data_IF_340352570398
#
_entry.id   IF_340352570398
#
_cell.length_a   1.000
_cell.length_b   1.000
_cell.length_c   1.000
_cell.angle_alpha   90.00
_cell.angle_beta   90.00
_cell.angle_gamma   90.00
#
_symmetry.space_group_name_H-M   'P 1'
#
loop_
_entity.id
_entity.type
_entity.pdbx_description
1 polymer ?
#
# COMPACT_ATOMS: atom_id res chain seq x y z
N UNK A 1 -27.24 -44.67 7.64
CA UNK A 1 -25.68 -45.63 6.62
C UNK A 1 -25.61 -44.41 5.51
N UNK A 2 -26.75 -43.99 4.95
CA UNK A 2 -26.49 -43.20 3.58
C UNK A 2 -25.65 -41.61 3.84
N UNK A 3 -26.01 -41.05 5.27
CA UNK A 3 -25.13 -39.56 5.37
C UNK A 3 -23.74 -39.26 4.98
N UNK A 4 -22.82 -40.70 5.36
CA UNK A 4 -21.31 -40.43 5.26
C UNK A 4 -20.65 -40.93 3.80
N UNK A 5 -21.61 -41.81 3.30
CA UNK A 5 -21.20 -41.99 1.80
C UNK A 5 -21.67 -40.84 1.25
N UNK A 6 -22.75 -40.37 1.25
CA UNK A 6 -22.81 -38.70 0.59
C UNK A 6 -21.98 -37.59 0.60
N UNK A 7 -21.58 -37.45 1.66
CA UNK A 7 -20.44 -36.25 2.02
C UNK A 7 -19.40 -36.66 1.32
N UNK A 8 -18.88 -38.42 1.11
CA UNK A 8 -17.84 -38.50 0.85
C UNK A 8 -17.79 -38.57 -1.15
N UNK A 9 -19.06 -38.85 -1.63
CA UNK A 9 -19.50 -38.30 -3.28
C UNK A 9 -19.00 -36.90 -4.01
N UNK A 10 -19.55 -36.08 -2.98
CA UNK A 10 -19.93 -34.55 -3.02
C UNK A 10 -17.92 -34.30 -2.83
N UNK A 11 -17.43 -34.71 -1.63
CA UNK A 11 -15.91 -34.36 -1.41
C UNK A 11 -14.79 -34.97 -2.97
N UNK A 12 -15.05 -35.64 -3.08
CA UNK A 12 -14.63 -36.41 -4.02
C UNK A 12 -14.98 -36.59 -5.76
N UNK A 13 -16.36 -36.96 -6.29
CA UNK A 13 -16.73 -37.51 -7.09
C UNK A 13 -17.90 -36.73 -7.26
N UNK A 14 -17.79 -35.74 -6.73
CA UNK A 14 -19.23 -34.24 -7.33
C UNK A 14 -19.41 -33.59 -8.77
N UNK A 15 -18.00 -33.99 -9.35
CA UNK A 15 -17.88 -33.43 -10.90
C UNK A 15 -17.73 -34.33 -12.03
N UNK A 16 -17.82 -35.86 -11.44
CA UNK A 16 -17.71 -36.85 -12.34
C UNK A 16 -18.11 -36.47 -13.67
N UNK A 17 -18.36 -37.05 -15.08
CA UNK A 17 -18.57 -37.31 -15.82
C UNK A 17 -20.33 -37.66 -16.10
N UNK A 18 -20.70 -38.78 -14.77
CA UNK A 18 -21.38 -39.53 -15.15
C UNK A 18 -22.58 -39.43 -13.54
N UNK A 19 -23.76 -39.80 -13.83
CA UNK A 19 -24.81 -39.80 -12.77
C UNK A 19 -24.45 -40.99 -11.56
N UNK A 20 -23.80 -40.58 -10.30
CA UNK A 20 -24.20 -41.34 -9.27
C UNK A 20 -25.19 -41.58 -8.61
N UNK A 21 -25.84 -42.58 -8.43
CA UNK A 21 -27.08 -43.26 -7.42
C UNK A 21 -26.87 -43.68 -6.11
N UNK A 22 -27.06 -43.46 -4.72
CA UNK A 22 -26.71 -44.48 -3.78
C UNK A 22 -28.47 -44.98 -3.50
N UNK A 23 -28.03 -46.10 -3.50
CA UNK A 23 -29.23 -47.07 -3.54
C UNK A 23 -30.28 -46.93 -4.20
N UNK A 24 -31.44 -46.87 -3.78
CA UNK A 24 -32.95 -47.01 -5.07
C UNK A 24 -33.34 -45.46 -5.15
N UNK A 25 -32.32 -44.42 -5.06
CA UNK A 25 -32.59 -42.92 -5.30
C UNK A 25 -32.67 -42.92 -7.10
N UNK A 26 -33.49 -42.25 -7.38
CA UNK A 26 -34.09 -42.04 -8.88
C UNK A 26 -33.22 -40.31 -9.09
N UNK A 27 -32.60 -39.84 -8.23
CA UNK A 27 -31.72 -38.79 -8.55
C UNK A 27 -30.32 -38.72 -8.42
N UNK A 28 -29.73 -38.47 -9.31
CA UNK A 28 -27.80 -38.63 -9.12
C UNK A 28 -27.67 -37.06 -7.58
N UNK A 29 -26.66 -37.78 -7.08
CA UNK A 29 -26.31 -37.11 -6.04
C UNK A 29 -25.31 -36.27 -6.64
N UNK A 30 -24.26 -36.48 -6.96
CA UNK A 30 -23.16 -35.73 -7.28
C UNK A 30 -23.74 -34.61 -8.49
N UNK A 31 -23.27 -33.77 -8.92
CA UNK A 31 -23.09 -32.68 -9.96
C UNK A 31 -22.39 -33.26 -11.14
N UNK A 32 -22.97 -33.12 -12.21
CA UNK A 32 -22.86 -33.74 -14.19
C UNK A 32 -21.55 -33.09 -14.12
N UNK A 33 -21.30 -31.58 -13.97
CA UNK A 33 -20.59 -30.42 -14.88
C UNK A 33 -20.23 -29.73 -13.66
N UNK A 34 -18.50 -29.89 -13.93
CA UNK A 34 -17.39 -28.90 -13.51
C UNK A 34 -17.80 -27.34 -14.53
N UNK A 35 -18.09 -26.69 -13.89
CA UNK A 35 -18.60 -25.37 -14.95
C UNK A 35 -17.07 -24.63 -14.98
N UNK A 36 -16.18 -25.07 -14.48
CA UNK A 36 -14.67 -24.97 -14.80
C UNK A 36 -14.32 -25.46 -16.28
N UNK A 37 -14.52 -26.04 -16.65
CA UNK A 37 -14.53 -27.18 -17.70
C UNK A 37 -15.51 -26.50 -18.86
N UNK A 38 -16.14 -26.00 -18.98
CA UNK A 38 -17.54 -25.22 -19.90
C UNK A 38 -16.79 -23.86 -20.73
N UNK A 39 -17.09 -24.01 -22.20
CA UNK A 39 -16.88 -22.32 -22.84
C UNK A 39 -17.29 -21.37 -21.80
N UNK A 40 -16.61 -20.07 -21.54
CA UNK A 40 -16.53 -18.93 -21.20
C UNK A 40 -18.56 -18.43 -21.36
N UNK A 41 -18.78 -18.70 -22.44
CA UNK A 41 -19.88 -18.24 -22.70
C UNK A 41 -21.36 -19.15 -22.48
N UNK A 42 -21.01 -20.25 -21.62
CA UNK A 42 -21.98 -21.20 -21.42
C UNK A 42 -21.88 -20.83 -20.09
N UNK A 43 -20.82 -20.31 -19.28
CA UNK A 43 -21.19 -19.97 -17.75
C UNK A 43 -21.53 -18.62 -17.34
N UNK A 44 -23.19 -18.65 -16.75
CA UNK A 44 -23.50 -17.58 -16.45
C UNK A 44 -23.15 -16.83 -15.31
N UNK A 45 -22.98 -16.26 -15.10
CA UNK A 45 -22.76 -14.98 -13.72
C UNK A 45 -23.43 -15.65 -12.53
N UNK A 46 -24.74 -15.77 -12.17
CA UNK A 46 -25.30 -16.73 -11.23
C UNK A 46 -24.55 -17.97 -11.13
N UNK A 47 -24.24 -18.99 -11.78
CA UNK A 47 -24.16 -19.95 -12.05
C UNK A 47 -22.34 -19.81 -10.98
N UNK A 48 -21.80 -18.97 -11.68
CA UNK A 48 -20.44 -18.62 -11.10
C UNK A 48 -20.24 -18.04 -9.67
N UNK A 49 -21.45 -17.60 -9.46
CA UNK A 49 -21.51 -16.42 -8.36
C UNK A 49 -21.95 -17.61 -7.10
N UNK A 50 -22.95 -18.86 -7.42
CA UNK A 50 -23.35 -19.72 -6.66
C UNK A 50 -22.28 -20.68 -6.37
N UNK A 51 -21.79 -21.07 -7.82
CA UNK A 51 -20.68 -22.03 -7.11
C UNK A 51 -19.41 -21.02 -6.03
N UNK A 52 -19.11 -19.70 -6.10
CA UNK A 52 -17.95 -19.22 -5.29
C UNK A 52 -18.36 -19.06 -4.21
N UNK A 53 -20.30 -19.08 -3.96
CA UNK A 53 -20.27 -18.82 -2.53
C UNK A 53 -20.59 -20.26 -1.94
N UNK A 54 -20.52 -21.39 -2.24
CA UNK A 54 -20.74 -23.04 -2.20
C UNK A 54 -18.94 -23.02 -1.72
N UNK A 55 -18.08 -22.41 -2.73
CA UNK A 55 -16.61 -23.16 -2.24
C UNK A 55 -15.91 -21.99 -1.38
N UNK A 56 -16.53 -20.79 -1.11
CA UNK A 56 -16.14 -19.70 0.11
C UNK A 56 -16.89 -19.74 1.71
N UNK A 57 -18.06 -20.19 1.06
CA UNK A 57 -18.79 -19.91 2.40
C UNK A 57 -19.48 -18.46 2.42
N UNK A 58 -19.24 -17.74 1.69
CA UNK A 58 -19.36 -16.37 1.58
C UNK A 58 -20.49 -15.99 0.93
N UNK A 59 -21.59 -15.30 1.17
CA UNK A 59 -22.80 -15.27 1.44
C UNK A 59 -23.25 -14.00 -0.08
N UNK A 60 -21.59 -13.36 -0.12
CA UNK A 60 -22.09 -12.21 -0.94
C UNK A 60 -21.31 -12.58 -2.78
N UNK A 61 -21.76 -12.11 -3.50
CA UNK A 61 -21.12 -12.26 -4.59
C UNK A 61 -19.79 -11.73 -5.14
N UNK A 62 -18.73 -12.03 -5.88
CA UNK A 62 -17.41 -12.24 -5.67
C UNK A 62 -17.55 -10.79 -6.59
N UNK A 63 -16.34 -9.98 -6.66
CA UNK A 63 -16.33 -8.61 -7.05
C UNK A 63 -15.74 -9.33 -8.67
N UNK A 64 -15.13 -9.93 -9.17
CA UNK A 64 -14.37 -10.43 -10.55
C UNK A 64 -14.32 -11.76 -10.65
N UNK A 65 -14.82 -12.37 -11.59
CA UNK A 65 -14.30 -13.88 -12.18
C UNK A 65 -13.32 -13.82 -13.32
N UNK A 66 -12.59 -14.66 -13.09
CA UNK A 66 -11.27 -14.98 -14.11
C UNK A 66 -11.44 -16.57 -14.47
N UNK A 67 -11.75 -16.57 -16.01
CA UNK A 67 -11.62 -17.75 -15.86
C UNK A 67 -10.85 -18.51 -17.20
N UNK A 68 -10.13 -19.26 -17.12
CA UNK A 68 -8.58 -19.77 -17.63
C UNK A 68 -9.04 -21.16 -18.52
N UNK A 69 -9.20 -21.09 -19.20
CA UNK A 69 -9.21 -22.48 -20.33
C UNK A 69 -8.02 -22.29 -21.45
N UNK A 70 -6.95 -22.94 -21.47
CA UNK A 70 -5.72 -22.83 -22.37
C UNK A 70 -5.07 -24.93 -22.45
N UNK A 71 -4.95 -24.89 -23.52
CA UNK A 71 -3.68 -26.12 -23.82
C UNK A 71 -2.31 -25.86 -24.22
N UNK A 72 -2.33 -24.68 -24.15
CA UNK A 72 -0.70 -24.33 -23.99
C UNK A 72 -0.51 -23.17 -23.55
N UNK A 73 0.65 -23.01 -22.50
CA UNK A 73 1.88 -23.79 -22.78
C UNK A 73 1.46 -25.20 -21.41
N UNK A 74 0.55 -25.45 -20.85
CA UNK A 74 -0.25 -26.67 -20.27
C UNK A 74 -1.13 -26.63 -20.47
N UNK A 75 -2.25 -27.66 -20.33
CA UNK A 75 -3.46 -28.03 -20.34
C UNK A 75 -4.08 -27.81 -18.89
N UNK A 76 -4.63 -26.34 -18.86
CA UNK A 76 -5.53 -26.01 -17.73
C UNK A 76 -6.97 -25.67 -17.47
N UNK A 77 -7.65 -25.53 -16.84
CA UNK A 77 -9.31 -25.36 -16.76
C UNK A 77 -9.12 -24.72 -15.37
N UNK A 78 -9.88 -23.55 -15.45
CA UNK A 78 -9.67 -22.70 -13.98
C UNK A 78 -10.68 -21.45 -13.57
N UNK A 79 -11.40 -21.83 -12.32
CA UNK A 79 -12.31 -20.47 -12.34
C UNK A 79 -11.82 -20.09 -10.75
N UNK A 80 -11.45 -18.84 -11.20
CA UNK A 80 -10.56 -17.84 -10.46
C UNK A 80 -11.80 -17.28 -10.04
N UNK A 81 -11.73 -16.49 -8.56
CA UNK A 81 -12.61 -15.28 -8.03
C UNK A 81 -11.73 -14.28 -7.25
N UNK A 82 -11.90 -12.89 -7.31
CA UNK A 82 -11.75 -12.15 -6.37
C UNK A 82 -12.60 -11.22 -5.43
N UNK A 83 -12.30 -11.81 -3.97
CA UNK A 83 -13.70 -11.40 -2.91
C UNK A 83 -13.96 -10.25 -2.82
N UNK A 84 -15.54 -9.77 -2.91
CA UNK A 84 -15.73 -8.94 -2.53
C UNK A 84 -15.34 -7.67 -1.30
N UNK A 85 -15.08 -8.63 -0.94
CA UNK A 85 -13.84 -8.18 0.83
C UNK A 85 -12.93 -8.50 1.03
N UNK A 86 -12.08 -8.41 1.78
CA UNK A 86 -11.15 -8.71 2.32
C UNK A 86 -12.06 -9.62 3.77
N UNK A 87 -11.77 -11.08 4.00
CA UNK A 87 -11.79 -11.41 5.35
C UNK A 87 -10.95 -10.74 6.59
N UNK A 88 -11.93 -10.02 7.29
CA UNK A 88 -11.00 -9.42 8.27
C UNK A 88 -11.83 -10.48 9.96
N UNK A 89 -12.38 -11.60 9.61
CA UNK A 89 -12.19 -12.47 10.76
C UNK A 89 -11.66 -12.09 12.28
N UNK A 90 -12.52 -11.57 13.09
CA UNK A 90 -11.53 -10.93 14.12
C UNK A 90 -10.09 -11.37 14.98
N UNK A 91 -9.86 -12.62 14.43
CA UNK A 91 -8.78 -12.94 14.83
C UNK A 91 -7.58 -13.73 14.02
N UNK A 92 -8.06 -13.52 12.64
CA UNK A 92 -7.54 -14.43 11.33
C UNK A 92 -6.17 -13.35 10.95
N UNK A 93 -4.88 -14.77 11.11
CA UNK A 93 -4.24 -15.52 9.97
C UNK A 93 -5.14 -16.48 9.17
N UNK A 94 -5.67 -15.92 8.10
CA UNK A 94 -6.28 -17.38 7.42
C UNK A 94 -5.29 -18.33 6.88
N UNK A 95 -5.04 -19.22 7.81
CA UNK A 95 -4.13 -20.61 7.33
C UNK A 95 -4.14 -21.10 6.07
N UNK A 96 -5.79 -21.22 6.12
CA UNK A 96 -6.70 -21.81 5.04
C UNK A 96 -6.52 -20.92 3.60
N UNK A 97 -5.74 -20.65 3.25
CA UNK A 97 -5.49 -20.13 1.76
C UNK A 97 -5.29 -20.98 0.61
N UNK A 98 -5.33 -21.04 -0.49
CA UNK A 98 -5.16 -21.57 -2.09
C UNK A 98 -6.14 -21.86 -2.44
N UNK A 99 -5.95 -22.32 -4.17
CA UNK A 99 -7.03 -22.79 -5.12
C UNK A 99 -7.07 -24.66 -4.28
N UNK A 100 -8.24 -24.74 -4.65
CA UNK A 100 -8.53 -25.95 -4.93
C UNK A 100 -8.46 -26.79 -6.21
N UNK A 101 -7.51 -27.78 -5.77
CA UNK A 101 -6.98 -28.37 -7.58
C UNK A 101 -7.76 -29.73 -7.16
N UNK A 102 -7.79 -29.96 -8.75
CA UNK A 102 -8.26 -31.03 -9.17
C UNK A 102 -7.31 -31.89 -10.45
N UNK A 103 -7.64 -33.37 -10.56
CA UNK A 103 -7.14 -33.50 -11.59
C UNK A 103 -8.10 -34.49 -11.91
N UNK A 104 -8.33 -34.44 -13.71
CA UNK A 104 -9.51 -35.12 -14.30
C UNK A 104 -10.44 -35.64 -13.50
N UNK A 105 -11.31 -34.07 -13.07
CA UNK A 105 -12.06 -33.84 -12.24
C UNK A 105 -13.00 -34.30 -10.77
N UNK A 106 -11.61 -34.97 -10.69
CA UNK A 106 -10.91 -35.56 -8.73
C UNK A 106 -10.49 -34.41 -8.35
N UNK A 107 -11.52 -34.33 -7.44
CA UNK A 107 -10.48 -33.40 -6.26
C UNK A 107 -9.18 -34.28 -5.65
N UNK A 108 -8.07 -33.42 -5.34
CA UNK A 108 -6.93 -33.94 -4.81
C UNK A 108 -6.43 -33.39 -4.00
N UNK A 109 -6.17 -32.08 -3.46
CA UNK A 109 -6.46 -31.39 -2.84
C UNK A 109 -7.00 -29.78 -2.50
N UNK A 110 -7.43 -29.65 -1.01
CA UNK A 110 -8.28 -27.87 -0.65
C UNK A 110 -6.78 -27.34 -0.30
N UNK A 111 -6.96 -25.83 -0.97
CA UNK A 111 -6.27 -25.36 -0.06
C UNK A 111 -4.86 -25.54 -0.74
N UNK A 112 -4.36 -25.25 -1.96
CA UNK A 112 -3.31 -25.75 -2.58
C UNK A 112 -2.36 -23.86 -2.88
N UNK A 113 -1.66 -24.19 -1.85
CA UNK A 113 -0.77 -22.49 -2.22
C UNK A 113 0.34 -22.39 -3.41
N UNK A 114 1.17 -23.35 -3.83
CA UNK A 114 1.77 -23.16 -4.92
C UNK A 114 1.46 -22.98 -6.29
N UNK A 115 0.19 -22.65 -6.33
CA UNK A 115 -0.58 -22.69 -7.62
C UNK A 115 -0.31 -20.94 -7.64
N UNK A 116 -0.39 -19.91 -6.94
CA UNK A 116 -0.26 -18.93 -7.23
C UNK A 116 0.90 -18.10 -5.94
N UNK A 117 1.50 -16.76 -6.07
CA UNK A 117 2.59 -16.64 -5.18
C UNK A 117 1.45 -15.43 -4.23
N UNK A 118 2.39 -15.44 -3.17
CA UNK A 118 1.76 -15.29 -1.52
C UNK A 118 0.87 -13.91 -1.89
N UNK A 119 1.53 -13.02 -2.24
CA UNK A 119 0.85 -11.51 -2.90
C UNK A 119 -1.02 -12.04 -3.56
N UNK A 120 -0.87 -12.93 -4.35
CA UNK A 120 -2.28 -13.86 -4.82
C UNK A 120 -3.18 -13.97 -4.07
N UNK A 121 -2.84 -14.48 -2.71
CA UNK A 121 -3.27 -15.50 -1.50
C UNK A 121 -4.76 -15.32 -1.36
N UNK A 122 -5.36 -14.10 -2.00
CA UNK A 122 -6.44 -13.64 -1.72
C UNK A 122 -7.63 -14.31 -2.62
N UNK A 123 -7.05 -14.58 -3.75
CA UNK A 123 -7.39 -15.33 -4.91
C UNK A 123 -8.19 -16.39 -4.81
N UNK A 124 -9.38 -16.91 -4.92
CA UNK A 124 -10.44 -18.03 -4.58
C UNK A 124 -10.53 -18.63 -5.85
N UNK A 125 -10.41 -20.09 -5.40
CA UNK A 125 -10.99 -20.79 -7.03
C UNK A 125 -10.42 -22.20 -7.16
N UNK A 126 -11.16 -22.48 -8.45
CA UNK A 126 -10.47 -23.95 -8.34
C UNK A 126 -9.59 -24.10 -9.61
N UNK A 127 -8.38 -24.64 -9.86
CA UNK A 127 -7.89 -25.55 -10.98
C UNK A 127 -7.98 -26.78 -11.25
N UNK A 128 -8.09 -27.38 -12.20
CA UNK A 128 -8.29 -28.53 -12.91
C UNK A 128 -7.43 -28.71 -14.39
N UNK A 129 -6.51 -29.96 -14.00
CA UNK A 129 -5.41 -30.55 -14.98
C UNK A 129 -5.60 -31.62 -15.45
N UNK A 130 -5.73 -32.87 -16.58
CA UNK A 130 -5.28 -33.72 -16.84
C UNK A 130 -3.79 -34.34 -16.57
N UNK A 131 -3.04 -33.19 -16.58
CA UNK A 131 -1.68 -33.82 -16.58
C UNK A 131 -0.91 -33.05 -15.83
N UNK A 132 -1.40 -33.24 -13.99
CA UNK A 132 -0.77 -32.88 -13.07
C UNK A 132 -0.28 -34.36 -12.51
N UNK A 133 0.85 -34.24 -12.59
CA UNK A 133 1.58 -35.35 -11.54
C UNK A 133 1.43 -35.71 -10.44
N UNK A 134 0.87 -36.54 -9.99
CA UNK A 134 0.14 -37.42 -8.87
C UNK A 134 1.06 -38.41 -8.05
N UNK A 135 1.47 -38.43 -6.85
CA UNK A 135 1.90 -39.27 -6.11
C UNK A 135 1.22 -40.87 -6.83
N UNK A 136 1.92 -41.89 -5.76
CA UNK A 136 1.11 -42.92 -5.72
C UNK A 136 -0.41 -42.85 -5.26
N UNK A 137 -0.27 -42.60 -4.09
CA UNK A 137 -1.02 -42.23 -3.19
C UNK A 137 -2.67 -41.47 -3.73
N UNK A 138 -2.29 -40.37 -5.05
CA UNK A 138 -2.95 -39.43 -5.31
C UNK A 138 -3.57 -38.34 -4.52
N UNK A 139 -3.41 -38.19 -3.09
CA UNK A 139 -3.35 -37.59 -2.46
C UNK A 139 -2.62 -36.14 -1.94
N UNK A 140 -1.46 -35.93 -2.79
CA UNK A 140 -0.50 -35.21 -2.88
C UNK A 140 0.23 -35.01 -3.68
N UNK A 141 0.87 -33.29 -4.45
CA UNK A 141 0.76 -33.08 -5.61
C UNK A 141 2.56 -33.20 -5.05
N UNK A 142 3.52 -33.25 -6.08
CA UNK A 142 4.89 -33.16 -6.16
C UNK A 142 5.04 -31.72 -6.83
N UNK A 143 6.22 -30.95 -6.25
CA UNK A 143 6.46 -29.90 -6.81
C UNK A 143 7.25 -29.97 -8.52
N UNK A 144 6.92 -29.85 -9.55
CA UNK A 144 7.83 -29.91 -10.63
C UNK A 144 7.64 -28.76 -11.84
N UNK A 145 8.51 -29.39 -12.51
CA UNK A 145 7.88 -27.99 -13.73
C UNK A 145 6.80 -27.30 -14.04
N UNK A 146 6.12 -28.90 -14.16
CA UNK A 146 5.11 -28.20 -14.50
C UNK A 146 3.90 -27.61 -14.12
N UNK A 147 3.96 -27.73 -12.86
CA UNK A 147 3.40 -26.76 -11.54
C UNK A 147 3.82 -25.36 -11.29
N UNK A 148 5.37 -25.25 -11.76
CA UNK A 148 5.74 -24.09 -11.92
C UNK A 148 5.31 -23.29 -13.13
N UNK A 149 4.64 -23.99 -13.89
CA UNK A 149 3.97 -23.27 -15.15
C UNK A 149 2.92 -22.82 -15.38
N UNK A 150 1.94 -23.99 -14.44
CA UNK A 150 0.82 -23.20 -14.33
C UNK A 150 0.63 -22.14 -13.36
N UNK A 151 1.51 -22.16 -12.33
CA UNK A 151 1.53 -20.68 -11.20
C UNK A 151 1.76 -19.49 -12.48
N UNK A 152 3.29 -19.96 -13.22
CA UNK A 152 3.38 -18.84 -14.13
C UNK A 152 1.83 -18.38 -15.08
N UNK A 153 1.46 -19.20 -15.55
CA UNK A 153 0.06 -19.00 -16.75
C UNK A 153 -0.86 -18.39 -15.16
N UNK A 154 -1.36 -19.12 -14.80
CA UNK A 154 -2.43 -18.10 -13.78
C UNK A 154 -2.31 -17.15 -13.03
N UNK A 155 -0.93 -16.60 -13.13
CA UNK A 155 -0.67 -15.50 -11.78
C UNK A 155 -0.75 -14.28 -13.33
N UNK A 156 -0.18 -14.97 -14.55
CA UNK A 156 -0.13 -13.78 -15.58
C UNK A 156 -1.41 -13.55 -16.05
N UNK A 157 -2.68 -14.27 -15.48
CA UNK A 157 -4.02 -14.23 -16.07
C UNK A 157 -4.56 -13.28 -15.09
N UNK A 158 -4.21 -13.52 -13.62
CA UNK A 158 -4.85 -12.95 -12.28
C UNK A 158 -4.31 -10.97 -12.45
N UNK A 159 -2.91 -11.21 -12.94
CA UNK A 159 -2.71 -9.73 -13.58
C UNK A 159 -2.97 -9.08 -14.14
N UNK A 160 -3.22 -9.91 -15.70
CA UNK A 160 -3.64 -9.21 -16.58
C UNK A 160 -5.56 -9.00 -16.66
N UNK A 161 -6.10 -9.73 -15.75
CA UNK A 161 -7.11 -9.06 -15.69
C UNK A 161 -7.41 -7.64 -14.56
N UNK A 162 -6.37 -7.50 -13.67
CA UNK A 162 -6.23 -6.46 -12.79
C UNK A 162 -6.27 -5.15 -13.73
N UNK A 163 -4.88 -5.54 -14.88
CA UNK A 163 -4.68 -4.32 -14.99
C UNK A 163 -5.62 -4.34 -16.16
N UNK A 164 -6.51 -4.93 -16.79
CA UNK A 164 -7.87 -4.80 -17.57
C UNK A 164 -8.99 -4.19 -16.52
N UNK A 165 -9.03 -4.32 -15.62
CA UNK A 165 -10.25 -3.85 -14.63
C UNK A 165 -9.79 -2.49 -14.18
N UNK A 166 -8.80 -1.84 -14.17
CA UNK A 166 -7.90 -0.43 -13.91
C UNK A 166 -7.98 0.20 -15.11
N UNK A 167 -8.30 -0.44 -16.36
CA UNK A 167 -8.05 0.51 -17.55
C UNK A 167 -9.76 0.56 -17.74
N UNK A 168 -10.83 -0.29 -17.43
CA UNK A 168 -11.74 -0.21 -18.14
C UNK A 168 -12.86 -0.31 -17.31
N UNK A 169 -12.30 -0.46 -16.17
CA UNK A 169 -13.37 -0.26 -14.65
C UNK A 169 -13.11 0.31 -13.77
N UNK A 170 -12.57 1.95 -13.60
CA UNK A 170 -11.76 2.21 -12.69
C UNK A 170 -12.28 2.40 -11.32
N UNK A 171 -14.03 2.53 -11.48
CA UNK A 171 -14.43 2.54 -9.83
C UNK A 171 -14.59 1.33 -9.23
N UNK A 172 -14.57 0.22 -10.13
CA UNK A 172 -14.33 -1.70 -9.49
C UNK A 172 -12.88 -1.31 -9.11
N UNK A 173 -11.55 -1.12 -9.64
CA UNK A 173 -10.48 -1.02 -9.33
C UNK A 173 -9.92 -0.29 -8.01
N UNK A 174 -11.22 0.64 -7.79
CA UNK A 174 -10.78 1.38 -6.67
C UNK A 174 -11.31 0.26 -5.46
N UNK A 175 -12.69 -0.11 -5.58
CA UNK A 175 -12.89 -0.91 -4.71
C UNK A 175 -12.10 -2.12 -4.52
N UNK A 176 -11.68 -2.93 -5.43
CA UNK A 176 -10.30 -3.83 -5.39
C UNK A 176 -9.18 -3.12 -4.63
N UNK A 177 -8.71 -1.69 -4.74
CA UNK A 177 -7.67 -1.32 -4.20
C UNK A 177 -7.70 -1.18 -2.68
N UNK A 178 -8.88 -0.53 -2.53
CA UNK A 178 -9.35 -0.64 -0.92
C UNK A 178 -8.92 -1.59 -0.35
N UNK A 179 -9.37 -3.15 -0.90
CA UNK A 179 -9.58 -4.31 0.22
C UNK A 179 -8.53 -4.94 -0.17
N UNK A 180 -7.56 -4.92 -0.89
CA UNK A 180 -6.55 -6.05 -1.42
C UNK A 180 -5.33 -5.26 -1.81
N UNK A 181 -4.93 -3.42 -2.12
CA UNK A 181 -4.18 -3.71 -2.58
C UNK A 181 -2.63 -3.20 -2.23
N UNK A 182 -2.46 -4.02 -0.42
CA UNK A 182 -1.80 -4.17 0.46
C UNK A 182 -1.02 -5.38 0.20
N UNK A 183 -1.48 -6.15 -0.40
CA UNK A 183 -1.33 -7.22 -0.92
C UNK A 183 -0.25 -6.83 -2.53
N UNK A 184 -0.88 -6.30 -3.38
CA UNK A 184 -0.22 -5.55 -4.67
C UNK A 184 1.37 -5.04 -4.21
N UNK A 185 0.90 -4.30 -3.29
CA UNK A 185 2.19 -3.78 -2.26
C UNK A 185 3.43 -4.76 -1.73
N UNK A 186 2.84 -5.35 -1.39
CA UNK A 186 3.98 -6.71 -1.03
C UNK A 186 4.33 -7.67 -2.29
N UNK A 187 3.64 -7.50 -3.55
CA UNK A 187 4.14 -8.37 -4.60
C UNK A 187 5.27 -7.35 -4.94
N UNK A 188 5.23 -5.83 -5.13
CA UNK A 188 6.10 -5.04 -5.65
C UNK A 188 6.94 -4.94 -4.76
N UNK A 189 7.43 -5.05 -3.57
CA UNK A 189 8.06 -5.20 -2.31
C UNK A 189 9.25 -6.70 -2.70
N UNK A 190 8.33 -7.70 -2.24
CA UNK A 190 8.80 -9.17 -2.23
C UNK A 190 9.50 -10.05 -3.92
N UNK A 191 8.88 -9.51 -4.48
CA UNK A 191 8.64 -10.54 -5.97
C UNK A 191 9.30 -9.71 -7.13
N UNK A 192 10.56 -9.38 -7.23
CA UNK A 192 10.56 -8.59 -8.62
C UNK A 192 10.64 -9.15 -9.72
N UNK A 193 10.47 -10.32 -9.86
CA UNK A 193 10.04 -11.02 -11.16
C UNK A 193 8.68 -10.88 -11.80
N UNK A 194 7.92 -10.07 -10.77
CA UNK A 194 6.56 -9.56 -11.40
C UNK A 194 6.16 -8.21 -11.34
N UNK A 195 7.28 -7.46 -10.47
CA UNK A 195 7.88 -5.86 -10.68
C UNK A 195 7.27 -5.22 -11.44
N UNK A 196 7.68 -5.17 -13.09
CA UNK A 196 6.89 -4.75 -13.87
C UNK A 196 5.62 -4.26 -14.30
N UNK A 197 4.42 -5.83 -14.25
CA UNK A 197 3.49 -5.88 -13.52
C UNK A 197 2.74 -5.34 -12.63
N UNK A 198 3.34 -5.71 -11.91
CA UNK A 198 2.77 -5.16 -10.27
C UNK A 198 2.68 -3.17 -10.10
N UNK A 199 3.55 -3.06 -10.66
CA UNK A 199 3.66 -1.31 -10.47
C UNK A 199 3.27 -0.74 -10.94
N UNK A 200 2.65 -0.59 -12.33
CA UNK A 200 1.25 0.13 -13.12
C UNK A 200 0.12 0.05 -11.99
N UNK A 201 0.08 -1.28 -11.93
CA UNK A 201 -1.34 -1.32 -10.61
C UNK A 201 -1.48 -0.45 -9.46
N UNK A 202 -0.05 -0.11 -9.21
CA UNK A 202 -0.46 0.77 -7.52
C UNK A 202 -1.03 1.85 -7.80
N UNK A 203 -1.80 2.29 -6.67
CA UNK A 203 -3.08 3.53 -6.73
C UNK A 203 -2.52 4.05 -5.37
N UNK A 204 -2.51 5.50 -5.38
CA UNK A 204 -1.84 6.46 -4.47
C UNK A 204 -2.82 7.83 -3.98
N UNK A 205 -3.19 8.39 -2.66
CA UNK A 205 -3.40 9.89 -2.91
C UNK A 205 -2.48 10.87 -3.37
N UNK A 206 -2.65 11.83 -4.04
CA UNK A 206 -2.15 12.98 -4.12
C UNK A 206 -2.35 14.66 -3.80
N UNK A 207 -1.61 15.61 -3.67
CA UNK A 207 -1.89 17.08 -3.49
C UNK A 207 -2.54 17.46 -4.60
N UNK A 208 -2.91 16.37 -5.85
CA UNK A 208 -3.18 17.43 -7.20
C UNK A 208 -4.81 16.28 -6.94
N UNK A 209 -5.25 15.26 -6.20
CA UNK A 209 -5.77 13.91 -6.89
C UNK A 209 -7.08 14.36 -6.80
N UNK A 210 -7.94 15.06 -5.84
CA UNK A 210 -9.00 15.50 -5.72
C UNK A 210 -9.72 14.42 -4.54
N UNK A 211 -9.08 13.61 -3.88
CA UNK A 211 -9.16 12.55 -2.59
C UNK A 211 -9.41 11.54 -4.16
N UNK A 212 -9.00 11.55 -5.13
CA UNK A 212 -9.25 9.97 -5.76
C UNK A 212 -7.68 9.65 -5.88
N UNK A 213 -8.06 8.39 -6.03
CA UNK A 213 -6.81 7.36 -5.91
C UNK A 213 -6.24 7.58 -7.83
N UNK A 214 -4.74 7.58 -7.70
CA UNK A 214 -4.20 7.78 -8.98
C UNK A 214 -2.74 6.78 -9.25
N UNK A 215 -2.57 6.34 -10.21
CA UNK A 215 -1.36 5.50 -10.58
C UNK A 215 -0.37 6.39 -10.85
N UNK A 216 0.73 6.07 -10.87
CA UNK A 216 2.16 6.78 -10.92
C UNK A 216 2.03 7.01 -12.26
N UNK A 217 1.66 6.49 -13.51
CA UNK A 217 1.35 6.77 -14.57
C UNK A 217 0.31 8.29 -14.89
N UNK A 218 -0.39 7.97 -14.06
CA UNK A 218 -1.16 9.66 -14.28
C UNK A 218 -0.34 10.40 -13.40
N UNK A 219 0.25 10.31 -12.30
CA UNK A 219 1.31 11.55 -11.64
C UNK A 219 2.00 11.88 -13.02
N UNK A 220 2.92 10.60 -13.65
CA UNK A 220 3.41 10.94 -14.80
C UNK A 220 3.05 11.98 -15.99
N UNK A 221 2.02 11.67 -16.48
CA UNK A 221 0.90 12.40 -17.21
C UNK A 221 0.70 13.80 -17.01
N UNK A 222 0.50 14.14 -15.61
CA UNK A 222 0.26 15.57 -15.23
C UNK A 222 2.22 16.17 -15.09
N UNK A 223 2.99 15.82 -14.33
CA UNK A 223 4.21 16.69 -14.36
C UNK A 223 5.01 17.68 -15.97
N UNK A 224 5.77 18.48 -15.31
CA UNK A 224 6.35 18.92 -16.66
C UNK A 224 7.63 17.68 -16.66
N UNK A 225 8.21 17.98 -18.11
CA UNK A 225 8.68 16.99 -19.21
C UNK A 225 9.86 16.88 -18.80
N UNK A 226 10.49 18.42 -18.06
CA UNK A 226 11.58 18.34 -17.33
C UNK A 226 11.71 17.70 -16.23
N UNK A 227 10.31 17.36 -15.34
CA UNK A 227 10.72 16.78 -14.43
C UNK A 227 10.78 15.36 -14.26
N UNK A 228 11.96 14.49 -13.51
CA UNK A 228 12.63 13.20 -13.53
C UNK A 228 12.36 12.75 -11.94
N UNK A 229 11.44 13.60 -11.05
CA UNK A 229 11.53 12.49 -9.95
C UNK A 229 9.91 12.85 -9.54
N UNK A 230 9.69 11.56 -9.39
CA UNK A 230 8.84 11.19 -8.21
C UNK A 230 8.21 12.03 -6.87
N UNK A 231 7.74 12.72 -6.16
CA UNK A 231 8.27 13.55 -5.29
C UNK A 231 6.72 12.62 -4.25
N UNK A 232 6.99 12.14 -2.68
CA UNK A 232 6.29 11.71 -2.41
C UNK A 232 6.35 12.12 -0.62
N UNK A 233 4.95 12.21 0.20
CA UNK A 233 5.42 11.78 1.87
C UNK A 233 4.55 10.46 2.13
N UNK A 234 5.42 10.36 3.12
CA UNK A 234 4.75 8.76 4.23
C UNK A 234 4.22 9.29 5.43
N UNK A 235 3.36 8.64 6.15
CA UNK A 235 2.56 9.12 7.02
C UNK A 235 0.99 8.25 7.77
N UNK A 236 0.55 8.22 8.71
CA UNK A 236 -0.33 7.36 8.79
C UNK A 236 -2.03 7.64 8.56
N UNK A 237 -1.93 9.28 8.41
CA UNK A 237 -3.31 9.68 8.14
C UNK A 237 -3.11 10.68 6.61
N UNK A 238 -4.35 10.52 5.93
CA UNK A 238 -4.30 11.55 4.62
C UNK A 238 -4.55 12.94 5.12
N UNK A 239 -5.42 12.93 6.58
CA UNK A 239 -5.71 14.67 6.69
C UNK A 239 -4.82 15.07 7.26
N UNK A 240 -3.60 14.49 8.22
CA UNK A 240 -2.45 14.80 8.89
C UNK A 240 -1.38 15.18 7.87
N UNK A 241 -0.80 14.37 6.40
CA UNK A 241 -0.26 14.57 5.42
C UNK A 241 -0.59 16.13 4.11
N UNK A 242 -1.84 16.27 4.28
CA UNK A 242 -2.33 17.19 3.59
C UNK A 242 -1.89 18.68 4.53
N UNK A 243 -1.83 18.78 5.89
CA UNK A 243 -1.41 19.36 6.69
C UNK A 243 0.34 19.63 7.04
N UNK A 244 0.89 19.18 6.08
CA UNK A 244 2.50 18.81 6.48
C UNK A 244 2.88 20.43 5.65
N UNK A 245 3.78 20.68 6.45
CA UNK A 245 5.06 21.61 6.58
C UNK A 245 5.46 21.46 5.13
N UNK A 246 5.86 20.10 5.01
CA UNK A 246 6.99 19.81 3.90
C UNK A 246 6.43 19.92 2.54
N UNK A 247 5.07 20.16 2.65
CA UNK A 247 4.56 20.51 1.03
C UNK A 247 4.49 22.40 1.31
N UNK A 248 4.96 22.72 1.64
CA UNK A 248 4.86 24.42 1.82
C UNK A 248 5.10 24.77 -0.10
N UNK A 249 6.61 24.64 -0.13
CA UNK A 249 7.18 24.98 -1.15
C UNK A 249 7.05 24.00 -2.57
N UNK A 250 5.95 22.96 -2.24
CA UNK A 250 5.73 22.47 -3.12
C UNK A 250 3.96 22.75 -3.77
N UNK A 251 3.49 23.05 -2.91
CA UNK A 251 2.53 24.13 -3.12
C UNK A 251 2.41 25.35 -3.95
N UNK A 252 3.51 25.96 -3.55
CA UNK A 252 3.55 27.12 -4.03
C UNK A 252 4.27 26.77 -5.41
N UNK A 253 4.89 26.21 -5.57
CA UNK A 253 5.45 26.20 -7.08
C UNK A 253 4.93 25.36 -7.72
N UNK A 254 3.26 24.70 -7.48
CA UNK A 254 2.55 23.86 -8.20
C UNK A 254 2.80 22.23 -8.53
N UNK A 255 3.47 21.89 -7.67
CA UNK A 255 4.58 20.90 -7.99
C UNK A 255 3.46 19.78 -7.19
N UNK A 256 3.43 18.11 -7.67
CA UNK A 256 2.54 17.52 -7.22
C UNK A 256 3.58 16.70 -6.51
N UNK A 257 2.56 16.20 -5.16
CA UNK A 257 3.50 15.49 -4.46
C UNK A 257 2.31 14.18 -4.27
N UNK A 258 2.39 12.64 -3.99
CA UNK A 258 1.76 11.77 -3.44
C UNK A 258 2.04 11.71 -2.36
N UNK A 259 0.73 11.06 -1.70
CA UNK A 259 0.83 10.68 -0.19
C UNK A 259 0.54 8.69 0.27
N UNK A 260 1.63 8.34 1.10
CA UNK A 260 2.06 7.43 0.78
C UNK A 260 1.52 7.03 2.41
N UNK A 261 0.31 6.39 2.29
CA UNK A 261 -0.38 6.12 4.01
C UNK A 261 -0.63 4.97 4.47
N UNK A 262 -0.17 3.76 3.19
CA UNK A 262 -0.14 2.34 4.44
C UNK A 262 1.03 2.04 4.59
N UNK A 263 1.35 1.01 5.45
CA UNK A 263 3.23 0.62 6.43
C UNK A 263 3.86 0.27 5.33
N UNK A 264 3.46 -0.19 4.17
CA UNK A 264 4.54 -0.83 2.92
C UNK A 264 4.73 0.26 2.21
N UNK A 265 4.15 1.49 2.08
CA UNK A 265 4.22 2.33 1.30
C UNK A 265 5.63 2.83 1.32
N UNK A 266 6.16 2.62 2.23
CA UNK A 266 7.67 3.59 2.39
C UNK A 266 8.43 2.39 2.11
N UNK A 267 8.51 1.36 1.83
CA UNK A 267 9.65 0.26 1.17
C UNK A 267 9.59 0.48 -0.19
N UNK A 268 8.68 1.06 -1.00
CA UNK A 268 8.24 0.79 -2.55
C UNK A 268 9.84 1.69 -3.26
N UNK A 269 9.83 2.86 -3.17
CA UNK A 269 10.95 3.49 -3.30
C UNK A 269 11.87 2.80 -3.36
N UNK A 270 12.56 1.79 -2.37
CA UNK A 270 13.57 1.37 -1.78
C UNK A 270 13.32 0.43 -3.26
N UNK A 271 12.34 -0.61 -3.13
CA UNK A 271 12.60 -1.58 -3.62
C UNK A 271 12.36 -1.56 -5.62
N UNK A 272 11.84 -0.13 -5.91
CA UNK A 272 11.64 0.22 -7.49
C UNK A 272 12.88 0.93 -7.63
N UNK A 273 13.66 1.83 -7.04
CA UNK A 273 14.38 2.70 -7.70
C UNK A 273 14.52 3.74 -8.17
N UNK A 274 13.67 3.61 -9.20
CA UNK A 274 13.06 4.55 -10.37
C UNK A 274 11.68 3.36 -10.92
N UNK A 275 10.90 4.44 -11.55
CA UNK A 275 10.05 4.20 -12.05
C UNK A 275 9.61 5.15 -13.56
N UNK A 276 9.93 3.92 -14.63
CA UNK A 276 9.53 4.89 -16.27
C UNK A 276 10.36 6.28 -16.16
N UNK A 277 11.96 5.82 -15.79
CA UNK A 277 12.86 6.86 -15.55
C UNK A 277 12.62 7.75 -14.53
N UNK A 278 12.05 8.18 -13.57
CA UNK A 278 11.63 8.90 -12.59
C UNK A 278 12.35 8.31 -11.57
N UNK A 279 13.10 8.79 -10.84
CA UNK A 279 13.83 8.74 -9.17
C UNK A 279 12.41 9.36 -8.47
N UNK A 280 12.76 8.40 -6.96
CA UNK A 280 11.81 8.45 -5.62
C UNK A 280 12.27 9.70 -4.78
N UNK A 281 11.61 10.62 -4.50
CA UNK A 281 12.32 11.68 -3.44
C UNK A 281 11.16 12.09 -2.61
N UNK A 282 11.62 11.31 -1.22
CA UNK A 282 10.78 11.64 0.15
C UNK A 282 10.76 13.55 0.24
N UNK A 283 9.92 13.94 0.06
CA UNK A 283 9.37 15.71 0.59
C UNK A 283 10.32 15.98 1.91
N UNK A 284 9.95 14.98 3.00
CA UNK A 284 10.76 15.19 4.31
C UNK A 284 12.15 14.78 4.36
N UNK A 285 12.90 14.81 3.69
CA UNK A 285 14.07 14.63 3.54
C UNK A 285 15.49 15.78 3.30
N UNK A 286 16.02 15.60 4.52
CA UNK A 286 16.80 16.97 4.63
C UNK A 286 18.08 17.16 3.10
N UNK A 287 18.35 18.40 2.74
CA UNK A 287 18.74 18.32 1.41
C UNK A 287 18.07 18.65 0.49
N UNK A 288 16.70 18.42 0.20
CA UNK A 288 16.00 18.12 -0.60
C UNK A 288 15.92 19.97 -1.64
N UNK A 289 16.26 19.86 -2.79
CA UNK A 289 16.60 20.81 -3.55
C UNK A 289 15.28 21.46 -4.86
N UNK A 290 14.39 21.65 -4.66
CA UNK A 290 13.83 22.15 -5.62
C UNK A 290 14.16 22.61 -7.15
N UNK A 291 13.78 22.39 -7.95
CA UNK A 291 14.13 22.89 -9.39
C UNK A 291 13.83 24.61 -9.16
N UNK A 292 14.49 25.15 -9.50
CA UNK A 292 14.58 27.16 -9.64
C UNK A 292 13.63 27.15 -10.45
N UNK A 293 12.92 27.92 -10.06
CA UNK A 293 11.94 28.97 -11.38
C UNK A 293 12.89 30.17 -11.36
N UNK A 294 12.70 30.25 -12.76
CA UNK A 294 13.33 31.89 -13.22
C UNK A 294 13.00 32.86 -12.69
N UNK A 295 11.52 32.72 -11.76
CA UNK A 295 11.48 34.49 -11.32
C UNK A 295 11.65 34.97 -9.74
N UNK A 296 12.29 33.70 -9.41
CA UNK A 296 12.53 33.54 -7.82
C UNK A 296 14.14 34.23 -7.01
N UNK A 297 14.74 34.82 -8.31
CA UNK A 297 15.97 35.42 -7.77
C UNK A 297 15.63 36.52 -7.27
N UNK A 298 14.84 37.46 -7.56
CA UNK A 298 14.55 38.91 -7.30
C UNK A 298 13.71 38.74 -5.57
N UNK A 299 13.39 38.14 -4.93
CA UNK A 299 12.63 38.07 -3.95
C UNK A 299 13.23 37.32 -2.47
N UNK A 300 14.50 36.65 -2.38
CA UNK A 300 14.94 35.95 -1.23
C UNK A 300 15.49 36.82 -0.16
N UNK A 301 16.47 38.07 -0.74
CA UNK A 301 17.24 38.75 0.34
C UNK A 301 16.97 40.12 1.04
N UNK A 302 15.29 40.35 0.43
CA UNK A 302 15.03 41.56 1.01
C UNK A 302 14.08 41.36 2.22
N UNK A 303 13.92 40.57 2.49
CA UNK A 303 12.74 40.24 4.02
C UNK A 303 13.77 39.21 4.88
N UNK A 304 14.66 38.89 4.73
CA UNK A 304 15.46 38.00 5.71
C UNK A 304 16.02 38.97 7.21
N UNK A 305 15.44 38.42 8.57
CA UNK A 305 15.24 38.66 9.44
C UNK A 305 17.35 38.83 9.40
N UNK A 306 17.66 39.72 10.65
CA UNK A 306 18.78 40.10 10.72
C UNK A 306 19.64 39.32 11.24
N UNK A 307 21.02 38.78 10.55
CA UNK A 307 21.80 37.81 11.14
C UNK A 307 22.00 37.50 12.56
N UNK A 308 22.35 38.69 13.25
CA UNK A 308 22.40 38.73 14.70
C UNK A 308 21.34 38.24 15.21
N UNK A 309 19.96 38.64 15.01
CA UNK A 309 18.76 38.02 15.51
C UNK A 309 18.26 36.59 15.34
N UNK A 310 18.85 36.55 14.34
CA UNK A 310 18.61 34.67 13.69
C UNK A 310 19.65 34.01 14.52
N UNK A 311 21.11 33.92 15.00
CA UNK A 311 21.49 33.78 15.60
C UNK A 311 21.57 33.63 17.17
N UNK A 312 20.83 35.08 17.57
CA UNK A 312 20.54 34.45 19.14
C UNK A 312 19.23 33.79 19.00
N UNK A 313 18.21 33.86 18.25
CA UNK A 313 17.03 33.31 17.80
C UNK A 313 17.87 30.95 18.25
N UNK A 314 18.20 31.07 17.14
CA UNK A 314 18.81 29.91 17.02
C UNK A 314 19.38 28.75 18.08
N UNK A 315 20.46 30.10 18.65
CA UNK A 315 20.64 29.61 20.26
C UNK A 315 19.74 29.28 20.95
N UNK A 316 18.72 30.34 21.52
CA UNK A 316 17.77 30.25 22.13
C UNK A 316 16.92 28.65 21.84
N UNK A 317 16.61 28.62 20.78
CA UNK A 317 15.88 27.29 20.49
C UNK A 317 16.91 25.73 21.29
N UNK A 318 18.27 25.75 20.58
CA UNK A 318 19.01 24.99 21.10
C UNK A 318 19.40 24.90 22.67
N UNK A 319 19.17 26.09 23.41
CA UNK A 319 19.32 25.75 24.56
C UNK A 319 17.87 25.09 25.38
N UNK A 320 16.86 26.05 24.94
CA UNK A 320 15.71 25.56 25.36
C UNK A 320 15.27 23.84 24.79
N UNK A 321 15.17 23.10 23.45
CA UNK A 321 15.45 22.16 23.38
C UNK A 321 16.26 21.29 23.84
N UNK A 322 17.72 21.42 23.70
CA UNK A 322 18.77 20.55 23.97
C UNK A 322 18.76 19.27 23.67
N UNK A 323 18.52 18.18 23.97
CA UNK A 323 19.15 17.02 23.77
C UNK A 323 17.54 16.51 23.35
N UNK A 324 16.44 17.17 22.76
CA UNK A 324 15.20 16.64 22.00
C UNK A 324 15.64 16.71 20.48
N UNK A 325 16.66 17.74 19.72
CA UNK A 325 16.86 18.10 18.59
C UNK A 325 18.58 17.86 18.35
N UNK A 326 18.67 17.21 17.34
CA UNK A 326 19.82 17.71 16.69
C UNK A 326 20.95 19.14 16.14
N UNK A 327 19.87 19.53 15.52
CA UNK A 327 20.04 21.42 15.17
C UNK A 327 19.30 21.60 14.81
N UNK A 328 19.42 23.09 14.76
CA UNK A 328 18.09 24.37 14.12
C UNK A 328 18.55 25.14 13.47
N UNK A 329 17.69 25.22 12.12
CA UNK A 329 18.63 25.59 10.97
C UNK A 329 17.02 26.56 10.14
N UNK A 330 17.86 27.26 9.41
CA UNK A 330 16.64 28.36 8.42
C UNK A 330 16.23 26.68 7.45
N UNK A 331 15.52 27.42 7.00
CA UNK A 331 14.45 26.89 6.04
C UNK A 331 14.26 27.69 4.69
N UNK A 332 14.66 27.22 3.54
CA UNK A 332 13.88 27.73 2.42
C UNK A 332 12.71 27.04 1.51
N UNK A 333 12.24 26.24 2.52
CA UNK A 333 11.18 25.14 1.81
C UNK A 333 9.92 25.43 2.29
N UNK A 334 10.05 25.93 4.11
CA UNK A 334 8.45 27.00 4.25
C UNK A 334 8.23 27.81 3.98
N UNK A 335 6.78 28.31 3.43
CA UNK A 335 5.94 29.33 3.32
C UNK A 335 5.15 29.47 4.13
N UNK A 336 4.17 29.08 4.66
CA UNK A 336 2.64 29.18 5.58
C UNK A 336 3.22 28.74 6.33
N UNK A 337 4.10 27.84 6.80
CA UNK A 337 4.26 26.76 8.32
C UNK A 337 5.82 27.90 9.08
N UNK A 338 5.22 27.99 10.27
CA UNK A 338 6.60 28.17 11.08
C UNK A 338 7.70 27.47 11.26
N UNK A 339 7.49 25.90 11.15
CA UNK A 339 8.16 25.13 11.32
C UNK A 339 8.44 23.85 10.48
N UNK A 340 9.56 23.17 10.54
CA UNK A 340 9.15 21.71 10.22
C UNK A 340 10.18 21.12 10.71
N UNK A 341 10.31 19.54 10.71
CA UNK A 341 11.18 18.39 11.62
C UNK A 341 11.87 17.87 10.22
N UNK A 342 12.86 17.22 10.11
CA UNK A 342 13.84 16.89 9.31
C UNK A 342 14.93 15.86 9.60
N UNK A 343 14.80 14.87 8.92
CA UNK A 343 15.58 14.23 9.45
C UNK A 343 16.90 13.81 8.93
N UNK A 344 18.12 13.74 10.28
CA UNK A 344 19.22 14.19 9.87
C UNK A 344 19.68 13.25 8.33
N UNK A 345 20.87 13.82 7.96
CA UNK A 345 21.89 12.85 6.67
C UNK A 345 22.00 11.91 6.80
N UNK A 346 21.48 11.10 6.29
CA UNK A 346 22.65 9.22 6.62
C UNK A 346 21.43 8.40 7.82
N UNK A 347 20.39 9.14 8.67
CA UNK A 347 19.46 8.18 9.23
C UNK A 347 18.55 7.87 8.86
N UNK A 348 18.37 6.39 9.23
CA UNK A 348 16.92 5.67 8.81
C UNK A 348 16.08 7.07 8.21
N UNK A 349 15.30 6.74 6.75
CA UNK A 349 14.31 7.63 7.19
C UNK A 349 13.13 7.52 8.09
N UNK A 350 11.97 8.32 8.16
CA UNK A 350 10.95 8.70 8.72
C UNK A 350 9.79 7.51 8.40
N UNK A 351 10.36 6.57 7.56
CA UNK A 351 9.82 5.68 6.92
C UNK A 351 10.14 4.27 7.89
N UNK A 352 11.57 4.54 8.35
CA UNK A 352 11.99 2.73 9.08
C UNK A 352 11.71 3.54 10.19
N UNK A 353 11.77 4.62 10.72
CA UNK A 353 11.71 5.59 12.44
C UNK A 353 9.86 4.80 12.39
N UNK A 354 9.23 4.96 11.45
CA UNK A 354 7.56 4.56 11.80
C UNK A 354 7.36 2.64 11.80
N UNK A 355 8.04 2.01 11.47
CA UNK A 355 7.87 0.71 11.40
C UNK A 355 8.85 -0.13 12.57
N UNK A 356 9.94 0.88 13.28
CA UNK A 356 10.26 0.47 14.47
C UNK A 356 9.41 0.67 15.71
N UNK A 357 9.00 2.14 15.73
CA UNK A 357 7.53 2.58 16.26
C UNK A 357 6.55 1.38 16.48
N UNK A 358 6.29 0.16 15.73
CA UNK A 358 5.34 -0.61 15.63
C UNK A 358 5.97 -1.70 16.15
N UNK A 359 7.03 -1.83 16.20
CA UNK A 359 7.89 -3.09 16.25
C UNK A 359 8.38 -3.10 17.79
N UNK A 360 8.72 -1.76 18.21
CA UNK A 360 9.72 -1.90 19.50
C UNK A 360 8.74 -1.31 20.53
N UNK A 361 8.69 -2.17 21.80
CA UNK A 361 8.35 -1.99 22.64
C UNK A 361 8.58 -0.36 23.73
N UNK A 362 9.58 -0.56 23.55
CA UNK A 362 10.76 0.81 23.97
C UNK A 362 11.27 1.69 22.78
N UNK A 363 10.03 2.55 22.19
CA UNK A 363 10.50 3.38 21.13
C UNK A 363 10.86 4.64 21.80
N UNK A 364 12.42 5.09 21.34
CA UNK A 364 12.58 6.43 21.53
C UNK A 364 12.18 7.29 20.41
N UNK A 365 12.35 8.58 20.50
CA UNK A 365 11.74 9.62 19.58
C UNK A 365 13.25 10.21 18.84
N UNK A 366 13.40 9.66 17.59
CA UNK A 366 14.62 9.86 16.85
C UNK A 366 14.51 11.29 17.15
N UNK A 367 15.61 11.89 16.76
CA UNK A 367 15.96 13.40 17.14
C UNK A 367 16.27 13.65 15.98
N UNK A 368 15.65 15.04 15.83
CA UNK A 368 15.10 15.80 14.08
C UNK A 368 15.76 17.16 13.98
N UNK A 369 16.28 17.35 13.11
CA UNK A 369 16.74 19.08 12.56
C UNK A 369 15.37 19.99 12.86
N UNK A 370 15.49 21.17 13.80
CA UNK A 370 14.25 21.57 13.48
C UNK A 370 14.77 22.87 12.63
N UNK A 371 13.87 22.41 11.51
CA UNK A 371 13.88 23.82 10.46
C UNK A 371 12.40 25.32 10.81
N UNK A 372 13.57 26.37 10.67
CA UNK A 372 12.42 27.23 10.98
C UNK A 372 12.07 28.24 10.12
N UNK A 373 11.17 28.68 9.98
CA UNK A 373 10.87 29.84 8.52
C UNK A 373 10.95 31.50 8.92
N UNK A 374 12.15 31.48 8.56
CA UNK A 374 12.61 33.55 8.98
C UNK A 374 11.40 34.24 8.51
N UNK A 375 10.70 34.19 7.56
CA UNK A 375 9.81 34.76 7.30
C UNK A 375 8.04 34.63 8.24
N UNK A 376 8.27 33.79 8.59
CA UNK A 376 6.47 33.63 9.43
C UNK A 376 6.78 34.52 10.80
N UNK A 377 5.50 35.36 11.24
CA UNK A 377 5.12 35.77 11.88
C UNK A 377 5.41 35.33 13.25
N UNK A 378 5.13 33.98 13.87
CA UNK A 378 5.60 33.78 15.21
C UNK A 378 7.38 33.48 15.04
N UNK A 379 8.29 33.41 14.53
CA UNK A 379 9.43 33.35 14.51
C UNK A 379 9.78 34.53 14.28
N UNK A 380 9.59 35.30 13.91
CA UNK A 380 9.77 37.21 13.54
C UNK A 380 9.77 37.49 15.10
N UNK A 381 8.25 37.38 15.74
CA UNK A 381 8.02 37.77 16.98
C UNK A 381 8.62 37.02 17.77
N UNK A 382 9.27 35.96 17.98
CA UNK A 382 9.79 35.12 18.85
C UNK A 382 11.06 36.08 18.92
N UNK A 383 11.67 36.28 17.52
CA UNK A 383 13.24 36.67 17.67
C UNK A 383 13.32 38.10 18.25
N UNK A 384 12.35 38.71 17.88
CA UNK A 384 12.03 40.14 18.81
C UNK A 384 11.64 40.19 20.15
N UNK A 385 10.72 39.02 20.59
CA UNK A 385 11.19 39.23 22.37
C UNK A 385 12.54 38.79 22.93
N UNK A 386 12.71 37.42 22.21
CA UNK A 386 14.29 37.51 23.00
C UNK A 386 15.30 38.56 22.62
N UNK A 387 15.18 39.34 21.88
CA UNK A 387 16.22 40.31 21.62
C UNK A 387 16.01 41.74 23.07
N UNK A 388 14.50 41.85 23.07
CA UNK A 388 14.10 42.69 24.04
C UNK A 388 14.36 41.97 25.81
N UNK A 389 14.39 40.53 26.35
CA UNK A 389 14.31 39.72 27.27
C UNK A 389 13.28 39.95 27.96
N UNK A 390 12.36 40.27 27.43
CA UNK A 390 10.56 40.21 27.52
C UNK A 390 9.99 38.49 27.65
N UNK A 391 9.27 38.70 28.36
CA UNK A 391 8.14 37.25 28.10
C UNK A 391 9.62 36.22 27.93
N UNK A 392 10.26 35.76 28.72
CA UNK A 392 11.26 34.92 28.60
C UNK A 392 10.22 33.49 29.06
N UNK A 393 9.30 33.12 29.90
CA UNK A 393 8.36 32.40 30.08
C UNK A 393 7.69 31.74 28.81
N UNK A 394 7.28 32.90 28.28
CA UNK A 394 6.51 32.84 27.15
C UNK A 394 7.14 31.94 25.73
N UNK A 395 8.40 32.50 26.04
CA UNK A 395 9.36 32.16 24.62
C UNK A 395 9.33 30.77 25.27
N UNK A 396 9.66 30.57 25.69
CA UNK A 396 10.41 28.93 26.32
C UNK A 396 8.95 27.96 26.08
N UNK A 397 7.45 28.81 26.27
CA UNK A 397 6.39 27.72 25.90
C UNK A 397 6.28 27.58 24.53
N UNK A 398 6.50 28.40 24.03
CA UNK A 398 6.30 28.91 21.98
C UNK A 398 7.12 27.88 21.19
N UNK A 399 8.34 27.83 22.51
CA UNK A 399 10.34 27.27 21.35
C UNK A 399 9.26 25.53 21.64
N UNK A 400 8.74 25.08 22.82
CA UNK A 400 8.17 23.65 22.96
C UNK A 400 6.90 23.27 22.01
N UNK A 401 6.46 24.01 22.10
CA UNK A 401 5.08 24.46 21.58
C UNK A 401 5.10 23.75 19.82
N UNK A 402 6.50 24.67 19.18
CA UNK A 402 6.45 24.34 18.09
C UNK A 402 7.01 23.35 17.75
N UNK A 403 7.89 22.69 18.47
CA UNK A 403 8.37 21.67 18.86
C UNK A 403 7.41 20.40 18.66
N UNK A 404 6.82 20.19 19.69
CA UNK A 404 5.77 19.53 19.75
C UNK A 404 4.82 19.48 18.31
N UNK A 405 4.37 20.64 17.89
CA UNK A 405 3.84 20.74 17.12
C UNK A 405 3.88 19.74 15.37
N UNK A 406 5.23 20.17 15.49
CA UNK A 406 6.44 19.47 14.42
C UNK A 406 6.64 17.71 14.73
N UNK A 407 6.27 17.34 15.92
CA UNK A 407 6.25 15.98 16.21
C UNK A 407 4.95 15.34 16.05
N UNK A 408 4.11 16.09 16.22
CA UNK A 408 2.40 15.60 16.15
C UNK A 408 1.93 15.79 14.75
N UNK A 409 2.61 16.49 13.73
CA UNK A 409 2.75 16.25 12.52
C UNK A 409 3.54 15.29 11.79
N UNK A 410 4.60 15.04 12.40
CA UNK A 410 5.17 13.78 11.91
C UNK A 410 4.35 12.21 12.64
N UNK A 411 3.81 12.60 13.29
CA UNK A 411 2.98 10.97 13.95
C UNK A 411 3.98 11.06 15.06
N UNK A 412 5.22 11.43 15.17
CA UNK A 412 6.00 11.35 16.55
C UNK A 412 5.81 11.40 18.23
N UNK A 413 4.57 12.18 18.00
CA UNK A 413 4.58 12.33 19.70
C UNK A 413 4.25 11.31 20.25
N UNK A 414 4.92 11.64 21.61
CA UNK A 414 4.68 9.91 22.68
C UNK A 414 2.88 10.29 22.79
N UNK A 415 2.57 11.84 24.04
CA UNK A 415 1.41 11.65 24.53
C UNK A 415 1.08 12.78 24.32
N UNK A 416 -0.18 13.33 22.94
CA UNK A 416 -0.46 14.75 22.87
C UNK A 416 -1.39 15.12 23.81
N UNK A 417 -1.64 14.55 25.15
CA UNK A 417 -2.20 15.33 26.29
C UNK A 417 -0.65 16.20 26.84
N UNK A 418 -0.02 15.73 26.80
CA UNK A 418 1.37 16.97 27.38
C UNK A 418 1.26 18.26 27.39
N UNK A 419 1.03 18.48 25.66
CA UNK A 419 0.78 19.89 24.89
C UNK A 419 -0.41 20.31 25.63
N UNK A 420 -0.88 20.24 26.82
CA UNK A 420 -2.44 20.69 27.10
C UNK A 420 -2.05 21.90 28.24
N UNK A 421 -0.80 21.68 28.87
CA UNK A 421 -0.39 22.62 29.69
C UNK A 421 0.17 24.18 28.76
N UNK A 422 0.40 23.62 27.31
CA UNK A 422 1.05 24.78 26.70
C UNK A 422 -0.32 25.55 26.12
N UNK A 423 -1.42 25.07 25.89
CA UNK A 423 -2.09 25.64 25.65
C UNK A 423 -3.47 26.65 26.25
N UNK A 424 -3.35 25.58 27.39
CA UNK A 424 -4.30 26.33 28.56
C UNK A 424 -3.64 27.97 29.21
#
# INVERSE_FOLDING_TARGET
MGGHSDAIIHKYSDFVSFPIYLGDETKAINRQQAIWRLPASEVTDEAANEYYKQLTYDFTDPMTRIQVNTDVPVQIRALLFIPAKLDRGLFSVKQDFGLRLYSHQIRIQDHYKELLPNYLRFIEGVVDSDDIPLNVSRESVQSSPFMARIKKVLTGRVLGALAKMADKEPEQYDAFWREFGAFIKEGVINEYGDQEKLTPLLRFHSSKGDDRLVSFNDYIGRVDPAQKTIYYIVGDDLSTLRRSPHLDAFHAQDIEVLYFTDPLDGFLPSSLREYEGFNFQNVADAGLELPKQDDEEAKSDQDAMPEAEWAALVERFKTQLGDKIVDVRRSDLLVEHPARLVAPAGSPGSEMDRVRRLMDEHYEIPKKILELNPRHPIVTNLASLISTGDQDELVNVSIEQIYENGLLLEGLHPNPADMVEHIQ
#
